data_IF_257583749912
#
_entry.id   IF_257583749912
#
_cell.length_a   1.000
_cell.length_b   1.000
_cell.length_c   1.000
_cell.angle_alpha   90.00
_cell.angle_beta   90.00
_cell.angle_gamma   90.00
#
_symmetry.space_group_name_H-M   'P 1'
#
loop_
_entity.id
_entity.type
_entity.pdbx_description
1 polymer ?
#
# COMPACT_ATOMS: atom_id res chain seq x y z
N UNK A 1 7.07 -49.53 -11.66
CA UNK A 1 6.58 -48.54 -10.74
C UNK A 1 7.39 -47.45 -10.04
N UNK A 2 8.87 -47.66 -10.28
CA UNK A 2 10.25 -46.80 -9.78
C UNK A 2 10.57 -45.72 -11.04
N UNK A 3 10.09 -45.80 -12.16
CA UNK A 3 10.66 -44.98 -12.88
C UNK A 3 9.34 -43.58 -13.01
N UNK A 4 8.21 -43.70 -12.44
CA UNK A 4 7.00 -43.13 -12.40
C UNK A 4 7.22 -42.09 -11.45
N UNK A 5 7.81 -42.42 -10.50
CA UNK A 5 8.02 -41.71 -9.35
C UNK A 5 8.83 -40.74 -9.11
N UNK A 6 10.08 -40.62 -10.15
CA UNK A 6 10.93 -39.69 -10.18
C UNK A 6 10.34 -38.68 -10.93
N UNK A 7 9.64 -38.87 -12.00
CA UNK A 7 9.11 -37.93 -13.20
C UNK A 7 8.36 -36.99 -12.26
N UNK A 8 7.64 -36.94 -11.22
CA UNK A 8 6.76 -36.37 -10.39
C UNK A 8 7.56 -35.70 -9.74
N UNK A 9 8.43 -35.38 -9.16
CA UNK A 9 9.58 -34.67 -8.55
C UNK A 9 9.80 -33.75 -8.81
N UNK A 10 10.47 -33.62 -10.51
CA UNK A 10 10.62 -32.85 -11.18
C UNK A 10 9.89 -31.89 -11.55
N UNK A 11 8.51 -32.06 -11.62
CA UNK A 11 7.67 -31.28 -12.25
C UNK A 11 7.33 -30.20 -11.47
N UNK A 12 7.36 -30.34 -9.74
CA UNK A 12 7.30 -29.29 -8.70
C UNK A 12 8.13 -28.04 -8.74
N UNK A 13 9.37 -28.70 -8.95
CA UNK A 13 10.85 -27.58 -8.95
C UNK A 13 10.78 -26.48 -10.34
N UNK A 14 9.94 -26.34 -10.96
CA UNK A 14 10.32 -25.48 -12.06
C UNK A 14 9.47 -24.02 -11.66
N UNK A 15 8.59 -24.08 -10.99
CA UNK A 15 7.33 -22.81 -10.47
C UNK A 15 8.64 -21.66 -9.14
N UNK A 16 9.64 -22.01 -8.63
CA UNK A 16 10.79 -21.94 -7.82
C UNK A 16 12.00 -20.49 -8.97
N UNK A 17 12.24 -20.75 -10.17
CA UNK A 17 13.04 -20.09 -10.82
C UNK A 17 13.00 -18.49 -10.16
N UNK A 18 11.20 -18.29 -10.82
CA UNK A 18 10.74 -16.99 -10.59
C UNK A 18 11.06 -15.74 -9.43
N UNK A 19 11.24 -17.20 -8.17
CA UNK A 19 11.29 -15.94 -7.27
C UNK A 19 13.31 -15.81 -6.55
N UNK A 20 14.05 -16.56 -7.38
CA UNK A 20 15.61 -16.18 -7.06
C UNK A 20 16.43 -15.60 -7.85
N UNK A 21 15.50 -14.97 -9.23
CA UNK A 21 16.26 -14.41 -10.04
C UNK A 21 15.69 -12.26 -10.26
N UNK A 22 14.71 -11.87 -9.21
CA UNK A 22 14.26 -10.93 -9.50
C UNK A 22 15.82 -10.03 -8.97
N UNK A 23 16.43 -8.88 -10.08
CA UNK A 23 17.24 -7.75 -9.14
C UNK A 23 16.98 -7.65 -8.53
N UNK A 24 17.68 -6.99 -7.73
CA UNK A 24 17.49 -6.07 -6.00
C UNK A 24 16.96 -4.99 -6.90
N UNK A 25 15.43 -4.50 -6.12
CA UNK A 25 14.75 -3.20 -6.47
C UNK A 25 15.83 -2.18 -5.96
N UNK A 26 16.61 -1.17 -6.49
CA UNK A 26 16.88 0.25 -5.62
C UNK A 26 16.15 1.16 -6.05
N UNK A 27 15.30 2.15 -4.97
CA UNK A 27 14.73 3.27 -4.99
C UNK A 27 15.62 3.91 -5.28
N UNK A 28 15.14 5.25 -6.76
CA UNK A 28 16.18 5.91 -6.94
C UNK A 28 16.42 7.26 -5.93
N UNK A 29 17.07 8.00 -5.64
CA UNK A 29 17.46 8.67 -4.44
C UNK A 29 16.40 9.68 -4.68
N UNK A 30 16.07 10.34 -6.01
CA UNK A 30 14.93 11.46 -6.22
C UNK A 30 13.50 11.48 -5.39
N UNK A 31 13.17 9.78 -5.69
CA UNK A 31 11.97 8.89 -5.29
C UNK A 31 12.32 8.95 -3.71
N UNK A 32 12.94 8.37 -3.16
CA UNK A 32 13.67 8.40 -1.76
C UNK A 32 12.97 9.94 -0.95
N UNK A 33 14.14 10.69 -2.11
CA UNK A 33 13.76 12.54 -1.37
C UNK A 33 12.88 12.53 -1.06
N UNK A 34 11.92 12.70 -2.62
CA UNK A 34 10.61 13.19 -2.29
C UNK A 34 9.74 12.68 -1.18
N UNK A 35 9.75 11.26 -1.06
CA UNK A 35 9.31 10.53 0.10
C UNK A 35 9.40 11.13 1.37
N UNK A 36 10.39 11.71 1.63
CA UNK A 36 11.31 12.11 2.99
C UNK A 36 10.44 13.31 3.16
N UNK A 37 10.56 13.95 2.05
CA UNK A 37 9.78 15.74 2.53
C UNK A 37 8.39 15.47 2.44
N UNK A 38 7.91 14.56 1.57
CA UNK A 38 5.79 14.25 2.06
C UNK A 38 6.13 14.08 3.09
N UNK A 39 6.90 12.97 3.83
CA UNK A 39 6.52 12.70 5.22
C UNK A 39 7.20 14.12 6.34
N UNK A 40 7.83 14.29 6.12
CA UNK A 40 8.36 15.84 6.96
C UNK A 40 7.33 17.18 6.79
N UNK A 41 6.95 17.46 5.44
CA UNK A 41 5.91 18.42 5.50
C UNK A 41 4.66 17.65 6.09
N UNK A 42 4.24 16.40 6.11
CA UNK A 42 3.02 16.00 6.59
C UNK A 42 2.99 16.13 8.23
N UNK A 43 4.29 16.04 8.72
CA UNK A 43 4.41 15.76 10.19
C UNK A 43 4.23 17.31 10.89
N UNK A 44 4.62 18.42 9.81
CA UNK A 44 4.74 19.46 10.52
C UNK A 44 3.16 20.63 10.18
N UNK A 45 2.24 19.43 9.61
CA UNK A 45 1.08 20.17 8.70
C UNK A 45 -0.12 19.68 10.21
N UNK A 46 -0.63 20.63 10.34
CA UNK A 46 -2.29 20.35 11.10
C UNK A 46 -3.26 20.27 9.84
N UNK A 47 -3.20 20.32 9.04
CA UNK A 47 -4.42 19.61 7.90
C UNK A 47 -5.22 18.89 8.01
N UNK A 48 -4.72 17.19 8.63
CA UNK A 48 -4.94 16.20 8.69
C UNK A 48 -5.94 16.34 9.76
N UNK A 49 -5.88 17.20 10.99
CA UNK A 49 -6.37 17.48 12.23
C UNK A 49 -7.57 18.31 11.95
N UNK A 50 -7.00 19.19 10.65
CA UNK A 50 -8.60 20.05 10.35
C UNK A 50 -9.32 19.47 9.91
N UNK A 51 -8.88 18.23 8.76
CA UNK A 51 -9.90 18.03 8.46
C UNK A 51 -11.02 17.36 9.01
N UNK A 52 -10.25 16.09 10.49
CA UNK A 52 -10.52 15.70 11.13
C UNK A 52 -11.82 16.25 12.28
N UNK A 53 -11.41 17.31 12.39
CA UNK A 53 -12.09 18.29 13.69
C UNK A 53 -13.49 18.85 12.32
N UNK A 54 -13.06 19.36 11.28
CA UNK A 54 -14.16 19.65 10.75
C UNK A 54 -15.45 18.63 9.96
N UNK A 55 -15.44 17.78 10.12
CA UNK A 55 -15.76 16.18 9.29
C UNK A 55 -16.56 15.70 10.89
N UNK A 56 -15.50 16.00 12.09
CA UNK A 56 -16.10 15.08 13.03
C UNK A 56 -16.72 15.74 14.22
N UNK A 57 -16.16 16.79 14.02
CA UNK A 57 -16.96 17.84 15.04
C UNK A 57 -17.72 19.33 14.78
N UNK A 58 -17.26 19.60 13.22
CA UNK A 58 -18.23 20.58 12.81
C UNK A 58 -19.55 19.80 12.42
N UNK A 59 -19.44 19.09 11.35
CA UNK A 59 -20.42 18.44 10.41
C UNK A 59 -21.13 17.34 11.37
N UNK A 60 -20.28 15.94 11.95
CA UNK A 60 -20.79 15.47 12.67
C UNK A 60 -21.25 14.16 11.65
N UNK A 61 -21.88 13.35 12.53
CA UNK A 61 -22.45 12.31 11.74
C UNK A 61 -23.25 12.24 10.50
N UNK A 62 -22.62 11.69 9.29
CA UNK A 62 -22.89 11.71 7.81
C UNK A 62 -23.22 10.50 7.24
N UNK A 63 -24.57 9.57 7.91
CA UNK A 63 -25.07 8.50 7.02
C UNK A 63 -25.17 8.57 5.60
N UNK A 64 -25.07 8.13 4.75
CA UNK A 64 -25.41 8.13 3.15
C UNK A 64 -26.61 8.19 2.97
N UNK A 65 -26.66 9.28 1.62
CA UNK A 65 -27.72 10.03 1.37
C UNK A 65 -28.18 10.73 2.32
N UNK A 66 -27.96 11.61 3.22
CA UNK A 66 -28.24 12.67 4.08
C UNK A 66 -27.73 14.03 3.60
N UNK A 67 -28.44 15.44 4.20
CA UNK A 67 -27.83 16.52 3.91
C UNK A 67 -26.32 16.36 4.42
N UNK A 68 -26.02 15.85 5.71
CA UNK A 68 -24.97 15.73 6.52
C UNK A 68 -23.65 15.43 5.78
N UNK A 69 -23.80 14.49 4.77
CA UNK A 69 -22.77 13.79 3.66
C UNK A 69 -22.92 14.69 2.32
N UNK A 70 -23.74 15.50 2.06
CA UNK A 70 -23.35 16.33 1.15
C UNK A 70 -22.67 17.84 1.60
N UNK A 71 -22.85 17.69 2.84
CA UNK A 71 -22.16 19.20 3.39
C UNK A 71 -20.58 18.77 3.50
N UNK A 72 -20.16 17.43 3.85
CA UNK A 72 -19.11 16.80 4.12
C UNK A 72 -18.22 16.84 2.97
#
# INVERSE_FOLDING_TARGET
MRLVTMAAIAATGLGAAGAAAQEDFVIPDTVAATATQLADTGLESDLAWNILESLTTEIGPRLGGSEAEARA
#
